data_IF_675944885981
#
_entry.id   IF_675944885981
#
_cell.length_a   1.000
_cell.length_b   1.000
_cell.length_c   1.000
_cell.angle_alpha   90.00
_cell.angle_beta   90.00
_cell.angle_gamma   90.00
#
_symmetry.space_group_name_H-M   'P 1'
#
loop_
_entity.id
_entity.type
_entity.pdbx_description
1 polymer ?
#
# COMPACT_ATOMS: atom_id res chain seq x y z
N UNK A 1 1.26 -13.79 -13.33
CA UNK A 1 2.33 -13.87 -12.51
C UNK A 1 1.58 -14.69 -11.28
N UNK A 2 2.25 -15.49 -10.75
CA UNK A 2 2.42 -16.78 -9.48
C UNK A 2 1.63 -15.63 -8.29
N UNK A 3 0.87 -15.28 -7.75
CA UNK A 3 -0.04 -14.56 -6.36
C UNK A 3 0.81 -14.31 -5.39
N UNK A 4 2.09 -15.32 -4.95
CA UNK A 4 3.40 -14.97 -4.19
C UNK A 4 4.41 -13.41 -4.71
N UNK A 5 4.02 -13.77 -6.22
CA UNK A 5 5.26 -12.70 -6.48
C UNK A 5 4.51 -11.43 -6.66
N UNK A 6 3.09 -11.22 -6.81
CA UNK A 6 2.13 -10.15 -6.67
C UNK A 6 2.37 -9.68 -4.97
N UNK A 7 2.29 -10.39 -4.20
CA UNK A 7 2.76 -9.99 -2.79
C UNK A 7 3.82 -9.47 -2.65
N UNK A 8 4.56 -9.52 -2.87
CA UNK A 8 5.91 -9.44 -2.40
C UNK A 8 6.12 -7.69 -3.32
N UNK A 9 5.79 -7.48 -4.44
CA UNK A 9 5.61 -6.30 -5.37
C UNK A 9 5.17 -5.54 -4.65
N UNK A 10 3.85 -5.61 -4.17
CA UNK A 10 2.61 -5.29 -3.72
C UNK A 10 3.20 -4.29 -2.40
N UNK A 11 4.02 -5.08 -1.19
CA UNK A 11 4.44 -5.52 0.00
C UNK A 11 5.40 -4.09 0.01
N UNK A 12 6.44 -4.18 -1.37
CA UNK A 12 7.37 -2.99 -1.29
C UNK A 12 6.81 -2.00 -1.73
N UNK A 13 5.94 -2.06 -2.71
CA UNK A 13 5.32 -0.51 -3.47
C UNK A 13 4.71 -0.34 -1.63
N UNK A 14 3.78 -0.62 -1.30
CA UNK A 14 2.89 0.18 -0.09
C UNK A 14 3.54 0.31 1.32
N UNK A 15 5.20 -0.55 1.57
CA UNK A 15 6.15 0.25 2.17
C UNK A 15 6.82 1.21 2.00
N UNK A 16 7.31 1.95 0.26
CA UNK A 16 7.72 2.70 0.05
C UNK A 16 6.73 4.09 0.16
N UNK A 17 5.45 3.70 0.07
CA UNK A 17 4.79 4.50 -0.01
C UNK A 17 3.97 5.66 0.91
N UNK A 18 4.06 4.28 1.82
CA UNK A 18 3.91 4.89 3.64
C UNK A 18 5.01 5.44 4.32
N UNK A 19 6.42 5.25 3.74
CA UNK A 19 7.38 5.52 4.26
C UNK A 19 7.63 7.43 3.57
N UNK A 20 7.10 7.46 2.29
CA UNK A 20 7.28 8.89 1.65
C UNK A 20 6.30 9.63 2.23
N UNK A 21 4.71 9.43 2.62
CA UNK A 21 3.82 9.56 3.27
C UNK A 21 4.13 10.01 5.28
N UNK A 22 4.53 8.93 5.99
CA UNK A 22 5.01 9.99 6.63
C UNK A 22 6.24 10.63 6.63
N UNK A 23 6.93 10.28 5.90
CA UNK A 23 8.21 11.31 6.03
C UNK A 23 7.90 12.98 5.00
N UNK A 24 6.70 12.96 4.45
CA UNK A 24 6.37 14.32 3.67
C UNK A 24 6.71 16.08 4.76
N UNK A 25 6.79 15.50 5.79
CA UNK A 25 7.44 17.06 6.10
C UNK A 25 8.80 17.39 6.31
N UNK A 26 10.13 16.68 5.65
CA UNK A 26 10.71 16.04 5.60
C UNK A 26 10.79 16.99 4.31
N UNK A 27 10.27 16.62 3.01
CA UNK A 27 10.21 17.18 1.77
C UNK A 27 9.53 18.92 2.22
N UNK A 28 8.63 19.12 3.20
CA UNK A 28 8.44 20.68 3.07
C UNK A 28 9.62 21.27 4.07
N UNK A 29 10.23 20.90 4.40
CA UNK A 29 11.54 21.03 5.27
C UNK A 29 12.67 21.70 4.44
N UNK A 30 12.65 20.88 2.94
CA UNK A 30 14.42 20.81 2.08
C UNK A 30 13.45 21.48 1.38
N UNK A 31 11.99 21.85 0.92
CA UNK A 31 11.54 22.94 -0.14
C UNK A 31 10.88 23.53 0.51
N UNK A 32 10.76 24.62 1.56
CA UNK A 32 9.38 25.41 1.57
C UNK A 32 8.44 26.07 0.87
N UNK A 33 7.33 25.82 1.01
CA UNK A 33 6.55 26.24 0.54
C UNK A 33 5.80 27.61 1.03
N UNK A 34 6.24 28.86 0.04
CA UNK A 34 5.97 30.34 1.12
C UNK A 34 4.32 30.54 0.68
N UNK A 35 3.38 30.75 1.26
CA UNK A 35 2.25 31.27 1.66
C UNK A 35 1.23 30.91 2.42
N UNK A 36 0.08 31.18 3.09
CA UNK A 36 -1.11 30.43 3.85
C UNK A 36 -2.32 29.86 3.29
N UNK A 37 -2.76 28.91 4.08
CA UNK A 37 -3.87 28.01 3.82
C UNK A 37 -4.26 27.51 5.40
N UNK A 38 -5.63 27.64 5.21
CA UNK A 38 -6.68 28.43 6.43
C UNK A 38 -5.96 28.88 7.50
N UNK A 39 -5.11 29.92 6.95
CA UNK A 39 -4.44 30.85 8.10
C UNK A 39 -3.30 30.05 8.90
N UNK A 40 -2.72 28.94 8.49
CA UNK A 40 -1.38 28.14 8.92
C UNK A 40 -0.57 28.69 7.50
N UNK A 41 1.27 28.53 7.96
CA UNK A 41 2.03 28.71 6.95
C UNK A 41 1.85 27.12 5.78
N UNK A 42 1.87 26.81 4.94
CA UNK A 42 1.62 25.95 3.82
C UNK A 42 2.61 24.62 4.40
N UNK A 43 3.50 25.10 4.68
CA UNK A 43 4.79 24.39 4.99
C UNK A 43 4.71 23.59 5.88
N UNK A 44 3.66 23.97 6.91
CA UNK A 44 3.56 22.77 8.04
C UNK A 44 2.08 22.36 7.85
N UNK A 45 0.99 22.75 7.58
CA UNK A 45 -0.71 22.03 7.38
C UNK A 45 -0.50 21.59 6.71
N UNK A 46 0.13 21.15 5.22
CA UNK A 46 -0.10 20.30 3.93
C UNK A 46 0.56 19.09 4.03
N UNK A 47 1.76 19.01 5.21
CA UNK A 47 2.56 17.98 5.38
C UNK A 47 2.06 17.18 6.81
N UNK A 48 1.30 17.91 7.58
CA UNK A 48 0.09 17.38 8.67
C UNK A 48 -0.64 16.82 8.31
N UNK A 49 -1.80 17.60 7.22
CA UNK A 49 -3.28 16.70 6.23
C UNK A 49 -2.53 15.40 5.64
N UNK A 50 -1.66 15.78 5.00
CA UNK A 50 -0.92 14.69 3.96
C UNK A 50 -0.49 13.64 4.72
N UNK A 51 0.03 13.21 6.14
CA UNK A 51 0.57 12.44 6.68
C UNK A 51 -0.65 11.86 7.74
N UNK A 52 -1.63 12.60 8.26
CA UNK A 52 -2.70 12.18 9.22
C UNK A 52 -3.95 11.24 8.01
N UNK A 53 -4.27 12.08 6.58
CA UNK A 53 -5.27 11.37 5.82
C UNK A 53 -4.37 10.65 4.47
N UNK A 54 -3.54 10.60 4.31
CA UNK A 54 -2.49 9.92 3.15
C UNK A 54 -2.10 8.27 4.20
N UNK A 55 -2.06 8.43 5.65
CA UNK A 55 -1.75 7.23 6.02
C UNK A 55 -3.31 6.26 6.12
N UNK A 56 -4.15 7.23 6.43
CA UNK A 56 -5.38 6.97 6.66
C UNK A 56 -5.82 6.16 5.49
N UNK A 57 -5.70 6.95 4.24
CA UNK A 57 -6.20 6.22 2.56
C UNK A 57 -5.11 5.28 2.60
N UNK A 58 -3.85 5.56 2.47
CA UNK A 58 -2.70 3.50 2.30
C UNK A 58 -3.55 2.51 3.05
N UNK A 59 -3.65 3.22 4.14
CA UNK A 59 -4.81 1.97 5.47
C UNK A 59 -5.51 0.77 4.33
N UNK A 60 -6.49 1.96 4.53
CA UNK A 60 -7.66 1.71 3.66
C UNK A 60 -7.33 0.40 1.99
N UNK A 61 -6.49 1.25 1.25
CA UNK A 61 -5.90 0.86 0.01
C UNK A 61 -5.27 -0.62 0.28
N UNK A 62 -4.56 -0.24 1.34
CA UNK A 62 -3.74 -1.26 1.75
C UNK A 62 -4.40 -3.08 2.16
N UNK A 63 -5.30 -2.64 2.79
CA UNK A 63 -6.35 -3.58 3.59
C UNK A 63 -6.96 -4.37 2.00
N UNK A 64 -7.87 -3.30 1.30
CA UNK A 64 -8.61 -3.81 -0.01
C UNK A 64 -7.19 -4.69 -1.11
N UNK A 65 -6.46 -4.02 -1.19
CA UNK A 65 -5.69 -4.68 -2.18
C UNK A 65 -5.46 -6.39 -1.37
N UNK A 66 -4.89 -6.25 -0.25
CA UNK A 66 -4.16 -7.46 0.35
C UNK A 66 -5.09 -8.44 0.65
N UNK A 67 -5.99 -8.18 0.59
CA UNK A 67 -7.40 -9.06 0.94
C UNK A 67 -7.43 -10.26 -0.60
N UNK A 68 -7.46 -9.20 -1.80
CA UNK A 68 -7.34 -9.70 -2.67
C UNK A 68 -6.23 -10.60 -3.66
N UNK A 69 -4.94 -10.03 -3.27
CA UNK A 69 -4.30 -10.70 -3.19
C UNK A 69 -4.23 -12.07 -2.73
N UNK A 70 -4.52 -12.36 -1.04
CA UNK A 70 -5.14 -13.59 -0.50
C UNK A 70 -5.71 -14.02 -0.74
N UNK A 71 -6.92 -13.91 -1.34
CA UNK A 71 -7.87 -14.67 -2.28
C UNK A 71 -7.33 -15.41 -3.69
N UNK A 72 -6.64 -14.30 -4.31
CA UNK A 72 -5.77 -14.98 -5.22
C UNK A 72 -4.92 -16.28 -5.31
N UNK A 73 -4.17 -16.24 -3.62
CA UNK A 73 -3.15 -17.09 -3.81
C UNK A 73 -4.01 -18.73 -3.27
N UNK A 74 -4.81 -18.34 -2.41
CA UNK A 74 -5.98 -19.79 -1.87
C UNK A 74 -6.89 -20.01 -3.14
N UNK A 75 -7.34 -19.47 -3.75
CA UNK A 75 -7.66 -20.12 -5.31
C UNK A 75 -6.48 -20.55 -5.90
N UNK A 76 -5.26 -20.13 -6.52
CA UNK A 76 -4.37 -20.98 -7.12
C UNK A 76 -3.98 -22.40 -6.38
N UNK A 77 -3.78 -22.02 -4.89
CA UNK A 77 -3.46 -22.92 -4.10
C UNK A 77 -4.57 -24.24 -4.33
N UNK A 78 -5.97 -24.48 -4.19
CA UNK A 78 -7.22 -25.32 -3.90
C UNK A 78 -7.36 -25.94 -5.78
N UNK A 79 -6.51 -25.15 -6.81
CA UNK A 79 -6.34 -25.35 -7.79
C UNK A 79 -5.54 -26.64 -8.17
N UNK A 80 -4.15 -25.98 -7.73
CA UNK A 80 -3.34 -27.15 -7.38
C UNK A 80 -3.47 -28.47 -6.79
N UNK A 81 -4.33 -28.53 -5.75
CA UNK A 81 -4.70 -29.60 -5.17
C UNK A 81 -5.81 -30.23 -5.29
N UNK A 82 -6.58 -29.79 -6.48
CA UNK A 82 -7.45 -30.66 -7.09
C UNK A 82 -7.25 -31.24 -8.14
N UNK A 83 -6.02 -31.06 -8.91
CA UNK A 83 -5.24 -30.96 -9.89
C UNK A 83 -4.36 -32.57 -9.49
N UNK A 84 -3.20 -32.19 -8.29
CA UNK A 84 -3.01 -33.79 -7.49
C UNK A 84 -3.70 -34.63 -7.25
N UNK A 85 -5.06 -34.46 -6.83
CA UNK A 85 -5.85 -35.42 -6.40
C UNK A 85 -6.58 -36.06 -7.83
N UNK A 86 -6.57 -35.49 -8.46
CA UNK A 86 -6.90 -35.70 -10.20
C UNK A 86 -6.07 -36.72 -10.97
N UNK A 87 -4.55 -36.51 -10.66
CA UNK A 87 -3.68 -37.26 -11.75
C UNK A 87 -2.75 -38.30 -10.43
N UNK A 88 -3.27 -38.21 -9.19
CA UNK A 88 -3.34 -39.41 -7.96
C UNK A 88 -4.24 -40.52 -8.15
N UNK A 89 -5.46 -40.08 -8.79
CA UNK A 89 -6.49 -41.37 -8.43
C UNK A 89 -6.36 -42.41 -10.36
N UNK A 90 -5.56 -41.56 -11.31
CA UNK A 90 -5.23 -42.56 -12.37
C UNK A 90 -4.37 -43.74 -12.20
#
# INVERSE_FOLDING_TARGET
MNAHKKEVVFTILMTLAFLLTAHTGLIFSLFPVEGYMFGFPIMYIVPILLGWFGILFLTIVSGKIGNKIDESIEKENQEEVAKQKNEGAV
#
